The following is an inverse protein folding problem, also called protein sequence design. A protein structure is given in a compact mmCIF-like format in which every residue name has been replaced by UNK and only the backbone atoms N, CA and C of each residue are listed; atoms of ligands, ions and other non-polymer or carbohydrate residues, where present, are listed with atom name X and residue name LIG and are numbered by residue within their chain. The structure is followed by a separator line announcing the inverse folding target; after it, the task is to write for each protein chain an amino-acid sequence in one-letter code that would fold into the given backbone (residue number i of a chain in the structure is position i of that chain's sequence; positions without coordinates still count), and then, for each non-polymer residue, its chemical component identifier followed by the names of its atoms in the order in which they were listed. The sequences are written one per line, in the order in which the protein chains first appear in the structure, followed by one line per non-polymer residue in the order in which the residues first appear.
data_IF_188329442417
#
_entry.id   IF_188329442417
#
_cell.length_a   1.000
_cell.length_b   1.000
_cell.length_c   1.000
_cell.angle_alpha   90.00
_cell.angle_beta   90.00
_cell.angle_gamma   90.00
#
_symmetry.space_group_name_H-M   'P 1'
#
loop_
_entity.id
_entity.type
_entity.pdbx_description
1 polymer ?
#
# COMPACT_ATOMS: atom_id res chain seq x y z
N UNK A 1 -16.06 -1.04 13.17
CA UNK A 1 -16.08 -0.26 12.11
C UNK A 1 -17.00 -0.81 10.81
N UNK A 2 -17.85 0.26 11.07
CA UNK A 2 -19.16 -0.06 10.02
C UNK A 2 -19.37 0.79 8.73
N UNK A 3 -18.62 1.75 8.77
CA UNK A 3 -18.71 2.38 7.79
C UNK A 3 -18.13 2.30 6.44
N UNK A 4 -19.05 2.73 5.25
CA UNK A 4 -18.13 2.35 3.72
C UNK A 4 -17.13 3.69 3.54
N UNK A 5 -17.72 4.73 3.76
CA UNK A 5 -16.73 5.69 4.37
C UNK A 5 -15.76 6.64 5.05
N UNK A 6 -14.84 6.63 5.14
CA UNK A 6 -13.72 7.16 6.74
C UNK A 6 -12.93 8.02 5.74
N UNK A 7 -13.04 9.29 6.56
CA UNK A 7 -12.04 10.38 6.20
C UNK A 7 -11.16 10.24 7.13
N UNK A 8 -9.87 10.40 6.33
CA UNK A 8 -8.24 10.43 7.86
C UNK A 8 -8.18 11.97 7.88
N UNK A 9 -7.93 12.77 8.27
CA UNK A 9 -7.31 14.13 8.32
C UNK A 9 -6.75 14.61 9.22
N UNK A 10 -5.12 14.80 9.04
CA UNK A 10 -4.53 15.22 9.66
C UNK A 10 -4.74 17.19 10.32
N UNK A 11 -4.51 17.14 11.56
CA UNK A 11 -4.91 18.41 12.40
C UNK A 11 -3.79 18.90 12.43
N UNK A 12 -2.65 18.84 12.34
CA UNK A 12 -1.62 19.73 11.90
C UNK A 12 -0.28 19.51 12.78
N UNK A 13 -0.87 18.94 14.23
CA UNK A 13 -0.19 19.10 15.27
C UNK A 13 0.19 17.85 15.72
N UNK A 14 0.65 16.67 14.83
CA UNK A 14 0.86 15.24 15.06
C UNK A 14 -0.33 14.48 15.54
N UNK A 15 -1.81 15.17 15.61
CA UNK A 15 -2.54 14.65 15.81
C UNK A 15 -3.57 14.07 14.62
N UNK A 16 -4.09 13.49 14.30
CA UNK A 16 -5.26 12.68 13.02
C UNK A 16 -6.90 12.33 13.73
N UNK A 17 -7.60 12.45 12.69
CA UNK A 17 -8.93 11.99 13.10
C UNK A 17 -9.53 11.43 11.90
N UNK A 18 -10.10 10.06 11.82
CA UNK A 18 -10.72 9.31 11.18
C UNK A 18 -12.36 9.63 11.87
N UNK A 19 -12.90 9.96 10.73
CA UNK A 19 -14.16 10.47 10.80
C UNK A 19 -15.14 9.84 9.65
N UNK A 20 -16.40 9.48 10.31
CA UNK A 20 -17.30 8.70 9.31
C UNK A 20 -18.73 9.84 9.75
N UNK A 21 -18.67 10.21 8.44
CA UNK A 21 -19.93 11.63 8.26
C UNK A 21 -19.54 12.56 9.68
N UNK A 22 -20.52 12.85 10.67
CA UNK A 22 -20.37 13.36 11.87
C UNK A 22 -19.65 12.38 12.93
N UNK A 23 -19.10 11.17 13.07
CA UNK A 23 -18.75 10.68 14.20
C UNK A 23 -17.46 10.35 14.04
N UNK A 24 -16.71 10.32 15.28
CA UNK A 24 -15.20 9.96 14.86
C UNK A 24 -15.51 8.26 15.46
N UNK A 25 -14.29 7.84 14.82
CA UNK A 25 -14.24 6.51 14.83
C UNK A 25 -12.96 6.47 15.40
N UNK A 26 -13.64 5.23 16.73
CA UNK A 26 -12.27 4.55 17.49
C UNK A 26 -11.67 3.66 16.53
N UNK A 27 -10.43 3.61 16.70
CA UNK A 27 -9.56 3.04 15.87
C UNK A 27 -8.63 1.62 17.20
N UNK A 28 -8.56 0.57 17.05
CA UNK A 28 -7.45 -0.16 17.51
C UNK A 28 -6.08 0.23 17.34
N UNK A 29 -5.39 0.89 18.58
CA UNK A 29 -3.97 1.46 17.97
C UNK A 29 -3.10 0.40 18.58
N UNK A 30 -1.81 -0.17 17.78
CA UNK A 30 -1.04 -0.94 18.38
C UNK A 30 0.29 -0.35 18.44
N UNK A 31 0.54 -0.22 19.70
CA UNK A 31 2.16 0.21 19.76
C UNK A 31 2.72 -0.34 21.69
N UNK A 32 3.31 0.35 21.52
CA UNK A 32 4.10 0.28 23.01
C UNK A 32 3.29 0.32 24.29
N UNK A 33 2.20 1.03 24.03
CA UNK A 33 1.16 1.34 25.14
C UNK A 33 -0.80 1.05 24.77
N UNK A 34 -0.76 -0.01 23.24
CA UNK A 34 -1.94 -0.43 23.07
C UNK A 34 -3.31 0.66 23.04
N UNK A 35 -2.79 1.95 22.98
CA UNK A 35 -3.85 2.59 23.27
C UNK A 35 -4.94 2.90 21.88
N UNK A 36 -6.15 2.38 22.50
CA UNK A 36 -7.64 3.10 21.76
C UNK A 36 -7.12 4.60 21.67
N UNK A 37 -8.31 5.24 20.34
CA UNK A 37 -8.38 6.83 20.47
C UNK A 37 -9.97 7.02 21.07
N UNK A 38 -9.69 7.12 22.38
CA UNK A 38 -10.86 7.35 23.47
C UNK A 38 -10.68 8.97 23.20
N UNK A 39 -11.98 9.54 23.09
CA UNK A 39 -12.00 10.95 23.30
C UNK A 39 -11.78 12.07 24.58
N UNK A 40 -11.52 10.92 25.47
CA UNK A 40 -10.71 11.55 26.82
C UNK A 40 -9.86 11.66 27.17
N UNK A 41 -9.01 11.04 26.02
CA UNK A 41 -7.18 10.98 26.55
C UNK A 41 -6.64 12.13 25.63
N UNK A 42 -5.38 12.33 25.85
CA UNK A 42 -4.48 13.08 24.83
C UNK A 42 -4.74 11.46 23.39
N UNK A 43 -5.53 12.12 22.59
CA UNK A 43 -5.28 11.63 21.43
C UNK A 43 -3.84 11.34 20.91
N UNK A 44 -3.89 9.95 20.74
CA UNK A 44 -1.73 9.41 20.54
C UNK A 44 -2.36 10.10 18.93
N UNK A 45 -0.78 10.59 18.68
CA UNK A 45 -0.44 10.69 16.95
C UNK A 45 -0.99 9.85 16.15
N UNK A 46 -1.52 9.96 15.23
CA UNK A 46 -1.94 8.73 14.02
C UNK A 46 -0.66 8.71 13.51
N UNK A 47 0.15 9.79 12.95
CA UNK A 47 1.57 9.85 12.48
C UNK A 47 2.65 9.06 13.78
N UNK A 48 3.62 8.83 13.62
CA UNK A 48 4.90 8.44 14.33
C UNK A 48 4.52 6.93 14.89
N UNK A 49 4.48 6.30 13.59
CA UNK A 49 5.01 4.78 14.59
C UNK A 49 3.60 4.01 14.86
N UNK A 50 2.72 4.87 14.92
CA UNK A 50 1.23 4.01 15.18
C UNK A 50 0.91 2.12 14.59
N UNK A 51 0.72 1.48 14.48
CA UNK A 51 -0.01 -0.02 14.40
C UNK A 51 -1.40 0.65 13.99
N UNK A 52 -2.60 0.17 13.31
CA UNK A 52 -3.76 0.74 13.03
C UNK A 52 -4.20 -0.87 12.74
N UNK A 53 -5.82 -1.28 13.36
CA UNK A 53 -5.95 -2.52 12.85
C UNK A 53 -7.73 -2.45 12.22
N UNK A 54 -7.63 -2.50 10.91
CA UNK A 54 -8.91 -2.05 10.14
C UNK A 54 -9.96 -3.36 10.28
N UNK A 55 -10.92 -3.49 10.77
CA UNK A 55 -11.72 -4.55 11.12
C UNK A 55 -13.22 -4.16 10.54
N UNK A 56 -14.08 -5.09 10.18
CA UNK A 56 -15.75 -5.14 10.02
C UNK A 56 -15.23 -4.30 8.61
N UNK A 57 -16.58 -3.52 8.52
CA UNK A 57 -17.00 -2.72 7.07
C UNK A 57 -16.29 -3.19 5.41
N UNK A 58 -16.54 -4.37 5.50
CA UNK A 58 -16.05 -5.13 4.11
C UNK A 58 -16.44 -3.90 3.20
N UNK A 59 -15.25 -3.47 2.15
CA UNK A 59 -15.64 -2.84 1.05
C UNK A 59 -15.70 -1.09 1.50
N UNK A 60 -15.12 -1.16 2.77
CA UNK A 60 -15.10 0.42 2.96
C UNK A 60 -14.20 0.88 1.90
N UNK A 61 -14.17 2.51 2.56
CA UNK A 61 -13.14 3.06 1.55
C UNK A 61 -13.20 4.28 2.15
N UNK A 62 -11.65 4.28 2.72
CA UNK A 62 -10.77 5.45 3.48
C UNK A 62 -10.34 6.48 2.71
N UNK A 63 -10.99 7.40 2.92
CA UNK A 63 -10.38 8.61 2.51
C UNK A 63 -9.78 9.88 2.82
N UNK A 64 -8.02 9.83 2.08
CA UNK A 64 -6.95 10.81 3.01
C UNK A 64 -7.37 12.25 2.48
N UNK A 65 -7.61 13.19 3.40
CA UNK A 65 -7.55 14.76 3.16
C UNK A 65 -6.54 15.08 3.34
N UNK A 66 -5.08 14.62 3.90
CA UNK A 66 -3.97 15.40 4.24
C UNK A 66 -3.08 14.06 3.74
N UNK A 67 -1.71 14.29 3.54
CA UNK A 67 -0.74 14.06 3.63
C UNK A 67 -0.68 13.33 4.90
N UNK A 68 0.17 11.91 5.02
CA UNK A 68 0.59 11.15 6.59
C UNK A 68 1.50 10.93 6.62
N UNK A 69 2.41 11.25 7.60
CA UNK A 69 3.60 10.36 7.91
C UNK A 69 3.21 9.24 9.00
N UNK A 70 3.44 8.42 8.97
CA UNK A 70 2.81 6.83 9.50
C UNK A 70 4.16 6.78 10.60
N UNK A 71 5.56 7.22 9.68
CA UNK A 71 6.50 7.06 10.53
C UNK A 71 6.68 4.91 10.27
N UNK A 72 6.71 4.32 11.22
CA UNK A 72 7.47 2.92 11.68
C UNK A 72 6.13 2.02 11.68
N UNK A 73 4.91 2.31 11.81
CA UNK A 73 3.58 1.62 12.06
C UNK A 73 3.12 1.16 10.82
N UNK A 74 2.28 0.00 10.81
CA UNK A 74 1.80 -0.81 10.19
C UNK A 74 0.01 -0.54 10.03
N UNK A 75 -0.30 -0.75 9.06
CA UNK A 75 -1.50 -1.26 8.86
C UNK A 75 -2.15 -2.35 8.37
N UNK A 76 -3.29 -3.00 9.45
CA UNK A 76 -3.97 -4.53 9.29
C UNK A 76 -5.16 -4.05 8.60
N UNK A 77 -5.35 -4.78 7.46
CA UNK A 77 -6.62 -4.99 6.74
C UNK A 77 -6.91 -6.43 6.89
N UNK A 78 -8.24 -6.79 7.80
CA UNK A 78 -8.80 -7.97 7.80
C UNK A 78 -10.03 -7.84 6.93
N UNK A 79 -10.34 -6.65 5.86
CA UNK A 79 -11.66 -6.55 5.67
C UNK A 79 -11.42 -6.07 3.84
N UNK A 80 -11.88 -6.91 2.80
CA UNK A 80 -12.08 -5.72 1.56
C UNK A 80 -11.77 -4.28 1.88
N UNK A 81 -11.22 -3.79 1.30
CA UNK A 81 -11.26 -2.21 1.55
C UNK A 81 -10.56 -1.28 0.40
N UNK A 82 -10.96 0.22 0.13
CA UNK A 82 -10.36 1.00 -0.70
C UNK A 82 -9.58 1.95 -0.19
N UNK A 83 -8.12 2.54 -0.35
CA UNK A 83 -7.58 3.30 0.30
C UNK A 83 -7.88 4.69 -0.62
N UNK A 84 -8.04 5.57 -0.61
CA UNK A 84 -7.57 6.99 -1.77
C UNK A 84 -7.25 8.40 -0.96
N UNK A 85 -6.82 9.11 -2.11
CA UNK A 85 -6.54 10.34 -1.52
C UNK A 85 -7.69 11.73 -2.18
N UNK A 86 -8.22 12.37 -1.43
CA UNK A 86 -8.93 13.57 -1.78
C UNK A 86 -8.26 13.96 -2.77
N UNK A 87 -6.57 14.79 -2.62
CA UNK A 87 -5.89 15.18 -3.98
C UNK A 87 -4.71 14.08 -4.27
N UNK A 88 -4.56 14.08 -5.94
CA UNK A 88 -3.68 13.44 -6.01
C UNK A 88 -2.51 13.76 -6.02
N UNK A 89 -1.96 14.65 -5.23
CA UNK A 89 -0.66 14.97 -4.64
C UNK A 89 -0.39 14.20 -3.35
N UNK A 90 -1.40 13.70 -2.66
CA UNK A 90 -1.34 13.31 -0.80
C UNK A 90 -1.01 12.43 -1.31
N UNK A 91 0.50 11.81 -0.13
CA UNK A 91 1.06 11.09 0.17
C UNK A 91 1.27 10.51 1.36
N UNK A 92 1.56 9.46 1.27
CA UNK A 92 1.46 7.86 2.36
C UNK A 92 2.68 7.98 2.93
N UNK A 93 4.00 8.46 3.79
CA UNK A 93 5.02 8.10 3.82
C UNK A 93 5.00 7.03 5.31
N UNK A 94 5.95 6.45 5.23
CA UNK A 94 6.44 5.09 6.25
C UNK A 94 5.22 3.83 6.17
N UNK A 95 4.42 4.07 5.27
CA UNK A 95 3.27 2.54 5.62
C UNK A 95 4.14 0.99 5.14
N UNK A 96 3.57 0.68 6.15
CA UNK A 96 3.56 -0.59 6.11
C UNK A 96 2.00 -1.52 5.82
N UNK A 97 1.97 -2.28 5.04
CA UNK A 97 0.36 -2.59 5.04
C UNK A 97 0.17 -4.09 4.74
N UNK A 98 -0.13 -4.61 5.92
CA UNK A 98 -0.26 -6.47 5.88
C UNK A 98 -2.01 -6.59 5.33
N UNK A 99 -2.18 -7.09 4.34
CA UNK A 99 -3.47 -7.40 4.08
C UNK A 99 -3.36 -8.87 3.98
N UNK A 100 -4.75 -9.44 5.62
CA UNK A 100 -4.59 -10.77 6.09
C UNK A 100 -5.76 -11.72 4.50
N UNK A 101 -5.49 -12.98 4.74
CA UNK A 101 -6.34 -13.89 4.68
C UNK A 101 -6.75 -13.93 2.58
N UNK A 102 -7.96 -13.43 2.34
CA UNK A 102 -8.49 -13.76 0.98
C UNK A 102 -8.70 -12.04 0.62
N UNK A 103 -8.68 -11.14 1.83
CA UNK A 103 -8.99 -10.13 1.23
C UNK A 103 -7.91 -9.07 0.11
N UNK A 104 -8.41 -7.93 0.04
CA UNK A 104 -8.16 -7.17 -1.15
C UNK A 104 -7.95 -6.02 -1.14
N UNK A 105 -7.07 -4.88 -1.10
CA UNK A 105 -7.39 -3.91 -0.59
C UNK A 105 -6.91 -2.88 -2.10
N UNK A 106 -7.71 -1.87 -2.28
CA UNK A 106 -7.06 -1.37 -3.51
C UNK A 106 -6.93 0.24 -2.73
N UNK A 107 -5.10 0.68 -2.94
CA UNK A 107 -4.44 1.42 -2.73
C UNK A 107 -4.30 2.28 -3.61
N UNK A 108 -4.72 3.73 -3.63
CA UNK A 108 -4.89 4.79 -4.40
C UNK A 108 -4.04 5.81 -3.80
N UNK A 109 -3.01 6.09 -3.45
CA UNK A 109 -2.03 6.64 -2.39
C UNK A 109 -0.49 7.04 -2.90
N UNK A 110 -0.21 7.82 -3.26
CA UNK A 110 0.93 8.09 -3.44
C UNK A 110 1.92 7.98 -2.68
N UNK A 111 3.00 7.13 -2.10
CA UNK A 111 4.61 7.82 -1.33
C UNK A 111 5.57 8.18 -1.92
N UNK A 112 5.75 9.39 -1.13
CA UNK A 112 6.75 10.21 -1.54
C UNK A 112 8.73 9.62 -1.95
N UNK A 113 9.19 10.14 -2.97
CA UNK A 113 10.43 9.79 -3.15
C UNK A 113 11.32 9.10 -2.04
N UNK A 114 12.01 8.07 -2.01
CA UNK A 114 12.61 7.40 -1.17
C UNK A 114 11.92 6.85 -0.02
N UNK A 115 10.95 6.75 0.00
CA UNK A 115 9.88 6.44 0.90
C UNK A 115 9.65 4.58 0.40
N UNK A 116 9.93 3.52 1.17
CA UNK A 116 9.31 2.37 1.06
C UNK A 116 7.98 1.81 1.47
N UNK A 117 7.16 1.52 0.43
CA UNK A 117 6.04 1.02 1.36
C UNK A 117 6.51 -0.38 1.02
N UNK A 118 6.00 -1.06 2.38
CA UNK A 118 5.81 -2.82 2.65
C UNK A 118 4.86 -3.47 2.62
N UNK A 119 4.65 -4.59 2.34
CA UNK A 119 3.63 -5.27 1.77
C UNK A 119 3.89 -6.75 2.11
N UNK A 120 3.06 -7.13 3.37
CA UNK A 120 3.54 -8.55 3.71
C UNK A 120 1.36 -8.50 4.28
N UNK A 121 1.37 -10.18 4.61
CA UNK A 121 0.28 -10.98 4.43
C UNK A 121 -0.04 -11.68 3.36
N UNK A 122 -0.83 -12.33 3.41
CA UNK A 122 -1.02 -13.37 2.02
C UNK A 122 -2.11 -12.92 1.16
N UNK A 123 -3.03 -11.78 1.26
CA UNK A 123 -4.10 -11.19 0.93
C UNK A 123 -3.30 -10.28 -0.55
N UNK A 124 -4.20 -9.40 -1.20
CA UNK A 124 -3.89 -8.86 -2.07
C UNK A 124 -3.97 -7.66 -2.04
N UNK A 125 -2.59 -6.53 -2.47
CA UNK A 125 -2.68 -5.46 -2.33
C UNK A 125 -2.72 -4.98 -3.87
N UNK A 126 -4.11 -3.67 -4.61
CA UNK A 126 -4.02 -3.69 -5.57
C UNK A 126 -3.67 -2.37 -6.10
N UNK A 127 -2.74 -1.81 -7.01
CA UNK A 127 -2.12 -0.25 -6.99
C UNK A 127 -2.72 0.14 -8.37
N UNK A 128 -3.81 0.42 -8.14
CA UNK A 128 -4.72 1.24 -8.84
C UNK A 128 -5.20 2.96 -9.11
N UNK A 129 -4.14 3.42 -8.06
CA UNK A 129 -4.38 5.51 -8.41
C UNK A 129 -3.83 5.51 -9.68
N UNK A 130 -3.91 6.95 -9.48
CA UNK A 130 -3.13 7.60 -11.36
C UNK A 130 -2.22 8.44 -11.20
N UNK A 131 -1.60 8.72 -12.04
CA UNK A 131 -0.22 9.51 -12.11
C UNK A 131 0.98 8.43 -12.22
N UNK A 132 2.50 9.63 -11.52
CA UNK A 132 3.53 8.58 -11.38
C UNK A 132 3.66 9.26 -9.74
N UNK A 133 3.71 7.53 -9.22
CA UNK A 133 4.47 7.80 -7.63
C UNK A 133 5.73 7.77 -7.64
N UNK A 134 6.29 8.24 -7.06
CA UNK A 134 7.76 7.81 -6.91
C UNK A 134 8.51 7.26 -5.90
N UNK A 135 7.24 6.93 -4.68
CA UNK A 135 8.22 6.16 -3.66
C UNK A 135 8.72 4.85 -4.31
N UNK A 136 8.86 4.22 -3.63
CA UNK A 136 9.30 2.33 -3.76
C UNK A 136 8.11 1.42 -3.01
N UNK A 137 7.93 0.60 -3.63
CA UNK A 137 7.52 -0.82 -2.56
C UNK A 137 8.25 -2.42 -2.72
N UNK A 138 8.25 -3.09 -1.72
CA UNK A 138 8.73 -4.16 -1.09
C UNK A 138 7.94 -5.03 -0.73
N UNK A 139 8.07 -5.95 -1.31
CA UNK A 139 6.55 -7.05 -1.68
C UNK A 139 7.49 -8.27 -0.84
N UNK A 140 7.08 -8.80 0.35
CA UNK A 140 7.63 -9.85 1.58
C UNK A 140 6.45 -10.77 1.66
N UNK A 141 5.25 -10.54 1.02
CA UNK A 141 3.94 -11.81 1.33
C UNK A 141 2.87 -11.63 0.25
N UNK A 142 2.17 -12.48 -0.11
CA UNK A 142 1.22 -12.15 -1.14
C UNK A 142 1.29 -11.83 -2.39
N UNK A 143 0.10 -11.29 -2.71
CA UNK A 143 -0.32 -10.56 -4.26
C UNK A 143 0.72 -8.87 -3.89
N UNK A 144 0.80 -8.53 -4.71
CA UNK A 144 0.10 -6.88 -5.32
C UNK A 144 0.44 -7.01 -6.74
N UNK A 145 -0.72 -6.47 -7.24
CA UNK A 145 -0.98 -5.98 -8.65
C UNK A 145 -0.61 -4.64 -9.11
N UNK A 146 0.06 -4.65 -10.01
CA UNK A 146 0.48 -2.97 -10.63
C UNK A 146 -0.26 -2.47 -11.33
N UNK A 147 -1.25 -1.70 -11.51
CA UNK A 147 -2.27 -1.15 -12.13
C UNK A 147 -2.35 0.19 -12.02
N UNK A 148 -1.64 1.26 -11.60
CA UNK A 148 -1.53 2.25 -11.63
C UNK A 148 -1.87 2.86 -13.05
N UNK A 149 -2.70 3.89 -13.14
CA UNK A 149 -3.45 5.38 -13.94
C UNK A 149 -2.73 6.20 -14.69
N UNK A 150 -3.17 5.92 -15.66
CA UNK A 150 -2.72 7.46 -16.46
C UNK A 150 -3.35 8.95 -15.63
N UNK A 151 -2.31 10.17 -15.48
CA UNK A 151 -2.66 11.57 -15.15
C UNK A 151 -1.94 12.10 -15.80
N UNK A 152 -2.53 13.40 -16.42
CA UNK A 152 -2.01 14.21 -17.38
C UNK A 152 -0.30 13.69 -17.99
N UNK A 153 -0.64 12.67 -18.56
CA UNK A 153 0.32 12.04 -19.49
C UNK A 153 1.75 11.29 -18.53
N UNK A 154 1.32 11.34 -17.18
CA UNK A 154 2.66 10.39 -16.67
C UNK A 154 1.81 9.31 -15.78
N UNK A 155 2.34 8.12 -15.60
CA UNK A 155 2.19 6.79 -15.53
C UNK A 155 3.16 6.06 -14.53
N UNK A 156 3.40 5.46 -13.69
CA UNK A 156 4.13 4.86 -13.16
C UNK A 156 3.67 4.33 -11.38
N UNK A 157 3.86 2.94 -11.19
CA UNK A 157 2.88 3.01 -9.96
C UNK A 157 4.17 2.23 -8.97
N UNK A 158 5.08 2.45 -8.42
CA UNK A 158 6.73 2.93 -8.02
C UNK A 158 7.93 3.25 -8.71
N UNK A 159 8.74 3.95 -7.96
CA UNK A 159 9.91 3.96 -8.75
C UNK A 159 11.09 2.72 -8.95
N UNK A 160 10.95 1.64 -7.88
CA UNK A 160 11.72 0.81 -7.58
C UNK A 160 10.73 -0.54 -6.58
N UNK A 161 10.41 -1.24 -7.36
CA UNK A 161 9.70 -2.73 -6.97
C UNK A 161 10.84 -4.09 -6.03
N UNK A 162 10.92 -4.22 -4.86
CA UNK A 162 11.56 -5.41 -4.65
C UNK A 162 10.69 -6.47 -4.45
N UNK A 163 10.91 -7.83 -4.47
CA UNK A 163 10.07 -8.40 -4.32
C UNK A 163 11.14 -9.53 -3.21
N UNK A 164 11.05 -9.40 -2.19
CA UNK A 164 12.29 -9.47 -1.21
C UNK A 164 11.97 -11.35 -0.57
N UNK A 165 11.25 -12.18 -0.87
CA UNK A 165 10.77 -13.20 -0.02
C UNK A 165 10.42 -14.14 -1.27
N UNK A 166 10.39 -15.31 -1.16
CA UNK A 166 9.76 -16.48 -1.90
C UNK A 166 8.50 -16.32 -2.05
N UNK A 167 7.90 -15.56 -0.78
CA UNK A 167 6.44 -15.96 -1.11
C UNK A 167 5.43 -14.73 -1.48
N UNK A 168 6.38 -13.73 -1.94
CA UNK A 168 5.81 -12.41 -2.81
C UNK A 168 5.61 -12.75 -4.10
N UNK A 169 4.62 -12.18 -4.88
CA UNK A 169 4.11 -12.31 -6.26
C UNK A 169 3.56 -10.38 -6.58
N UNK A 170 3.86 -10.28 -7.91
CA UNK A 170 4.08 -8.85 -8.27
C UNK A 170 3.51 -9.16 -9.90
N UNK A 171 2.16 -8.95 -9.86
CA UNK A 171 1.48 -9.00 -11.42
C UNK A 171 1.49 -7.33 -11.87
N UNK A 172 1.91 -7.40 -13.37
CA UNK A 172 2.29 -5.86 -13.91
C UNK A 172 1.01 -5.72 -14.64
N UNK A 173 -0.07 -5.33 -14.51
CA UNK A 173 -1.46 -5.08 -15.46
C UNK A 173 -0.67 -4.37 -16.87
N UNK A 174 0.53 -3.77 -17.08
CA UNK A 174 1.18 -3.48 -18.28
C UNK A 174 2.16 -2.58 -18.23
N UNK A 175 2.59 -2.61 -19.27
CA UNK A 175 4.52 -1.75 -19.14
C UNK A 175 4.80 -0.67 -19.02
N UNK A 176 3.73 0.12 -18.11
CA UNK A 176 4.12 1.36 -18.00
C UNK A 176 4.64 1.32 -16.19
N UNK A 177 3.83 0.63 -15.67
CA UNK A 177 4.23 0.43 -14.00
C UNK A 177 5.64 0.68 -13.19
N UNK A 178 6.73 0.27 -13.98
CA UNK A 178 7.63 0.24 -13.11
C UNK A 178 9.06 0.07 -14.32
N UNK A 179 10.14 0.74 -14.34
CA UNK A 179 10.83 0.65 -15.10
C UNK A 179 11.51 -0.79 -14.79
N UNK A 180 11.70 -1.77 -15.57
CA UNK A 180 12.14 -3.02 -15.35
C UNK A 180 13.39 -3.19 -14.74
N UNK A 181 14.54 -1.99 -15.14
CA UNK A 181 15.76 -2.56 -14.47
C UNK A 181 15.59 -1.91 -13.22
N UNK A 182 14.75 -1.58 -12.17
CA UNK A 182 14.41 -1.33 -11.05
C UNK A 182 13.66 -2.19 -10.08
N UNK A 183 13.38 -3.76 -11.01
CA UNK A 183 12.58 -4.51 -10.09
C UNK A 183 13.81 -5.50 -9.37
N UNK A 184 13.95 -5.87 -8.17
CA UNK A 184 15.08 -6.57 -7.74
C UNK A 184 14.03 -7.39 -7.00
N UNK A 185 15.30 -8.74 -7.20
CA UNK A 185 14.00 -10.02 -6.00
C UNK A 185 15.45 -10.20 -4.65
N UNK A 186 14.59 -10.41 -3.47
CA UNK A 186 15.23 -10.34 -2.51
C UNK A 186 15.96 -11.93 -2.06
N UNK A 187 16.04 -12.36 -0.91
CA UNK A 187 16.24 -13.52 -0.18
C UNK A 187 15.29 -14.29 -1.03
N UNK A 188 15.35 -15.79 -0.93
CA UNK A 188 14.48 -16.79 -1.95
C UNK A 188 14.09 -16.54 -2.63
N UNK A 189 14.37 -15.19 -3.72
CA UNK A 189 13.27 -15.32 -4.79
C UNK A 189 11.91 -14.27 -4.63
N UNK A 190 11.17 -14.95 -5.31
CA UNK A 190 9.64 -14.31 -5.48
C UNK A 190 9.64 -14.38 -6.60
N UNK A 191 7.74 -13.92 -7.26
CA UNK A 191 7.84 -14.28 -8.52
C UNK A 191 6.79 -12.86 -9.33
N UNK A 192 7.53 -12.40 -10.10
CA UNK A 192 6.93 -11.37 -11.15
C UNK A 192 5.93 -12.09 -12.16
N UNK A 193 4.56 -11.91 -12.53
CA UNK A 193 4.07 -11.90 -13.29
C UNK A 193 4.06 -10.64 -14.18
N UNK A 194 4.81 -11.01 -15.73
CA UNK A 194 4.38 -9.96 -16.61
C UNK A 194 3.50 -10.04 -17.59
N UNK A 195 2.07 -10.83 -16.88
CA UNK A 195 0.98 -11.01 -17.33
C UNK A 195 0.86 -10.13 -19.00
N UNK A 196 1.12 -10.60 -19.66
CA UNK A 196 1.58 -10.22 -21.53
C UNK A 196 1.83 -9.08 -21.87
N UNK A 197 2.55 -8.52 -20.86
CA UNK A 197 3.42 -7.25 -21.07
C UNK A 197 4.81 -7.50 -21.75
N UNK A 198 5.42 -6.69 -22.47
CA UNK A 198 6.85 -6.82 -23.33
C UNK A 198 7.20 -5.76 -22.23
N UNK A 199 8.61 -5.99 -21.77
CA UNK A 199 9.65 -5.80 -21.06
C UNK A 199 10.34 -6.11 -21.17
N UNK A 200 11.62 -5.01 -21.09
CA UNK A 200 13.33 -5.18 -21.35
C UNK A 200 13.82 -4.86 -20.52
N UNK A 201 14.55 -5.84 -20.18
CA UNK A 201 15.65 -5.78 -18.78
C UNK A 201 16.41 -5.58 -19.94
N UNK A 202 17.55 -4.81 -18.98
CA UNK A 202 19.13 -4.72 -19.18
C UNK A 202 19.94 -5.14 -18.13
N UNK A 203 19.12 -5.47 -16.80
CA UNK A 203 19.93 -5.78 -15.93
C UNK A 203 18.47 -6.75 -15.00
N UNK A 204 19.02 -7.85 -14.06
CA UNK A 204 18.08 -8.33 -12.90
C UNK A 204 19.01 -8.74 -12.15
N UNK A 205 18.54 -7.89 -10.70
CA UNK A 205 19.10 -7.94 -9.60
C UNK A 205 18.66 -8.96 -8.77
N UNK A 206 19.24 -9.96 -8.63
CA UNK A 206 18.98 -11.18 -7.89
C UNK A 206 19.69 -11.74 -6.95
N UNK A 207 19.11 -11.77 -5.54
CA UNK A 207 20.13 -12.51 -4.53
C UNK A 207 20.52 -14.09 -4.00
N UNK A 208 19.21 -14.75 -5.09
CA UNK A 208 19.02 -16.06 -4.89
C UNK A 208 18.22 -16.66 -6.04
N UNK A 209 18.78 -17.87 -6.07
CA UNK A 209 17.88 -18.83 -7.09
C UNK A 209 16.53 -19.05 -7.10
N UNK A 210 16.26 -18.56 -6.09
CA UNK A 210 14.32 -19.19 -6.16
C UNK A 210 13.50 -18.07 -6.96
N UNK A 211 14.13 -16.58 -7.75
CA UNK A 211 13.14 -15.54 -8.57
C UNK A 211 12.63 -16.39 -9.60
N UNK A 212 11.52 -15.89 -9.65
CA UNK A 212 11.18 -16.53 -11.09
C UNK A 212 10.24 -14.99 -11.64
N UNK A 213 10.34 -15.25 -13.46
CA UNK A 213 9.63 -14.46 -13.90
C UNK A 213 9.13 -15.40 -14.60
N UNK A 214 7.37 -14.68 -14.63
CA UNK A 214 6.19 -15.95 -15.51
C UNK A 214 5.39 -15.01 -16.56
N UNK A 215 4.78 -15.42 -17.39
CA UNK A 215 3.55 -14.81 -18.32
C UNK A 215 2.52 -15.48 -18.10
N UNK A 216 1.66 -15.18 -17.05
CA UNK A 216 -0.10 -15.84 -16.84
C UNK A 216 -0.90 -14.71 -17.68
N UNK A 217 -0.78 -14.46 -19.09
CA UNK A 217 -1.85 -13.39 -19.29
C UNK A 217 -3.09 -13.80 -19.06
N UNK A 218 -3.88 -12.84 -18.27
CA UNK A 218 -5.39 -13.25 -17.72
C UNK A 218 -5.70 -12.06 -18.74
N UNK A 219 -7.14 -12.26 -19.36
CA UNK A 219 -8.18 -11.40 -19.67
C UNK A 219 -9.23 -11.09 -18.39
N UNK A 220 -9.33 -10.01 -18.33
CA UNK A 220 -10.24 -9.82 -17.48
C UNK A 220 -11.68 -8.37 -17.81
#
# INVERSE_FOLDING_TARGET
FRAKEIQWQNLGNGDSILKNGAENIHVALESSSKKSLDQNTQRPSLDNGKTIHFQGGDGSTLILKDSINQGAGALYFNQNAIVRAENNDTTWLGAGIVVNGDKTVHWRVKNPINDRLSKLGTGTLYIDGQGKNLGDISVGDGTVVLDQKSFNGQQQAFNQVGITSGRGTVILANNKQVNPDNIYFGFRGGRLDVNGSSLTFHRIQNADDGAKIVNNHRTY
#
